data_IF_377174254153
#
_entry.id   IF_377174254153
#
_cell.length_a   1.000
_cell.length_b   1.000
_cell.length_c   1.000
_cell.angle_alpha   90.00
_cell.angle_beta   90.00
_cell.angle_gamma   90.00
#
_symmetry.space_group_name_H-M   'P 1'
#
loop_
_entity.id
_entity.type
_entity.pdbx_description
1 polymer ?
#
# COMPACT_ATOMS: atom_id res chain seq x y z
N UNK A 1 -4.92 -13.43 -6.17
CA UNK A 1 -4.57 -12.28 -7.46
C UNK A 1 -5.29 -13.27 -8.59
N UNK A 2 -6.54 -13.42 -8.71
CA UNK A 2 -6.96 -14.08 -9.95
C UNK A 2 -7.85 -12.66 -10.86
N UNK A 3 -7.04 -13.08 -12.17
CA UNK A 3 -8.04 -12.08 -13.17
C UNK A 3 -8.54 -12.81 -14.15
N UNK A 4 -10.65 -12.19 -14.57
CA UNK A 4 -11.10 -12.58 -15.22
C UNK A 4 -10.15 -12.48 -16.40
N UNK A 5 -11.49 -12.94 -17.50
CA UNK A 5 -11.37 -12.45 -19.02
C UNK A 5 -11.10 -11.16 -19.61
N UNK A 6 -11.09 -10.41 -18.41
CA UNK A 6 -11.08 -8.64 -18.98
C UNK A 6 -10.41 -8.31 -17.93
N UNK A 7 -9.48 -8.40 -17.40
CA UNK A 7 -8.32 -8.34 -16.49
C UNK A 7 -8.89 -8.07 -15.44
N UNK A 8 -9.58 -8.08 -14.94
CA UNK A 8 -10.22 -7.61 -13.51
C UNK A 8 -9.82 -8.62 -12.44
N UNK A 9 -9.74 -8.26 -11.24
CA UNK A 9 -9.42 -9.15 -10.22
C UNK A 9 -10.92 -8.99 -9.31
N UNK A 10 -11.23 -9.36 -8.48
CA UNK A 10 -12.26 -9.75 -7.43
C UNK A 10 -12.71 -8.17 -7.16
N UNK A 11 -12.05 -7.07 -6.79
CA UNK A 11 -12.11 -6.11 -6.26
C UNK A 11 -12.61 -5.14 -7.53
N UNK A 12 -11.88 -5.07 -8.99
CA UNK A 12 -12.50 -4.26 -9.61
C UNK A 12 -13.99 -4.44 -9.95
N UNK A 13 -14.40 -6.32 -10.20
CA UNK A 13 -15.75 -6.49 -10.06
C UNK A 13 -16.88 -6.21 -9.04
N UNK A 14 -16.33 -6.52 -7.65
CA UNK A 14 -16.93 -5.49 -6.33
C UNK A 14 -17.21 -4.14 -6.46
N UNK A 15 -16.39 -3.18 -7.23
CA UNK A 15 -16.69 -1.50 -7.17
C UNK A 15 -17.05 -1.48 -8.97
N UNK A 16 -17.33 -2.57 -9.31
CA UNK A 16 -17.75 -1.92 -10.98
C UNK A 16 -19.68 -2.58 -10.58
N UNK A 17 -19.75 -3.44 -9.77
CA UNK A 17 -20.82 -3.79 -9.51
C UNK A 17 -21.51 -2.71 -8.16
N UNK A 18 -21.18 -2.08 -7.71
CA UNK A 18 -21.33 -1.16 -6.54
C UNK A 18 -21.79 -2.01 -5.75
N UNK A 19 -20.97 -2.76 -5.21
CA UNK A 19 -21.37 -3.74 -4.35
C UNK A 19 -20.50 -3.46 -3.14
N UNK A 20 -20.46 -2.98 -2.14
CA UNK A 20 -19.93 -2.21 -0.72
C UNK A 20 -19.28 -3.33 0.04
N UNK A 21 -20.63 -4.46 0.71
CA UNK A 21 -20.10 -5.17 1.18
C UNK A 21 -19.00 -6.24 1.08
N UNK A 22 -18.96 -6.43 -0.17
CA UNK A 22 -17.72 -7.36 -0.76
C UNK A 22 -17.02 -6.59 -0.83
N UNK A 23 -16.73 -4.80 -1.57
CA UNK A 23 -15.88 -4.12 -1.63
C UNK A 23 -14.91 -3.44 -0.01
N UNK A 24 -16.07 -3.88 1.19
CA UNK A 24 -15.58 -3.56 2.14
C UNK A 24 -14.52 -4.73 2.45
N UNK A 25 -14.92 -6.02 2.52
CA UNK A 25 -14.35 -7.34 3.16
C UNK A 25 -12.96 -7.41 2.19
N UNK A 26 -13.21 -7.21 0.83
CA UNK A 26 -12.22 -7.34 -0.29
C UNK A 26 -11.09 -6.13 0.33
N UNK A 27 -11.04 -5.19 0.66
CA UNK A 27 -10.29 -3.67 1.03
C UNK A 27 -9.65 -4.37 2.97
N UNK A 28 -10.53 -5.17 3.02
CA UNK A 28 -9.38 -5.47 5.07
C UNK A 28 -8.79 -6.44 4.82
N UNK A 29 -8.37 -7.42 3.59
CA UNK A 29 -7.21 -8.58 2.91
C UNK A 29 -6.27 -7.43 2.71
N UNK A 30 -5.45 -8.00 3.27
CA UNK A 30 -4.00 -7.26 2.98
C UNK A 30 -3.21 -8.10 1.66
N UNK A 31 -3.24 -9.24 1.48
CA UNK A 31 -3.00 -10.22 0.32
C UNK A 31 -3.66 -9.97 -0.82
N UNK A 32 -4.60 -8.64 -1.00
CA UNK A 32 -5.42 -8.27 -2.14
C UNK A 32 -3.72 -7.60 -2.82
N UNK A 33 -3.61 -8.00 -4.27
CA UNK A 33 -2.92 -7.42 -4.99
C UNK A 33 -3.71 -6.23 -5.59
N UNK A 34 -3.42 -5.12 -5.08
CA UNK A 34 -4.14 -3.86 -5.49
C UNK A 34 -2.89 -2.93 -6.74
N UNK A 35 -2.50 -3.66 -7.44
CA UNK A 35 -1.15 -3.02 -8.54
C UNK A 35 -1.99 -3.60 -9.67
N UNK A 36 -2.76 -4.87 -9.61
CA UNK A 36 -3.06 -5.40 -10.88
C UNK A 36 -4.28 -4.23 -11.90
N UNK A 37 -4.02 -4.22 -12.93
CA UNK A 37 -5.18 -3.00 -13.85
C UNK A 37 -5.80 -4.54 -14.67
N UNK A 38 -7.00 -4.05 -15.24
CA UNK A 38 -7.54 -4.21 -15.84
C UNK A 38 -7.54 -3.83 -17.55
N UNK A 39 -8.50 -4.32 -18.46
CA UNK A 39 -7.78 -3.78 -19.62
C UNK A 39 -8.02 -2.58 -20.27
N UNK A 40 -8.40 -1.97 -19.83
CA UNK A 40 -8.41 -0.34 -19.12
C UNK A 40 -7.53 -0.25 -18.64
N UNK A 41 -6.50 -0.52 -18.63
CA UNK A 41 -5.20 -0.16 -17.45
C UNK A 41 -5.82 0.87 -16.40
N UNK A 42 -7.03 0.39 -15.80
CA UNK A 42 -7.23 1.03 -14.61
C UNK A 42 -6.51 -0.04 -13.39
N UNK A 43 -6.36 0.37 -12.39
CA UNK A 43 -6.28 -0.66 -10.88
C UNK A 43 -7.44 -0.47 -10.19
N UNK A 44 -7.78 -1.50 -9.57
CA UNK A 44 -9.15 -1.48 -8.64
C UNK A 44 -9.07 -0.21 -7.73
N UNK A 45 -7.72 0.43 -7.50
CA UNK A 45 -7.99 1.78 -6.53
C UNK A 45 -8.36 2.44 -7.64
N UNK A 46 -7.71 3.20 -8.64
CA UNK A 46 -8.20 3.90 -9.53
C UNK A 46 -9.45 4.04 -9.70
N UNK A 47 -10.73 2.87 -10.08
CA UNK A 47 -11.90 3.08 -10.01
C UNK A 47 -12.53 2.68 -8.55
N UNK A 48 -11.99 2.93 -7.47
CA UNK A 48 -12.04 3.21 -6.25
C UNK A 48 -12.40 4.61 -6.02
N UNK A 49 -11.44 5.34 -6.35
CA UNK A 49 -11.57 7.05 -6.20
C UNK A 49 -12.24 7.46 -7.14
N UNK A 50 -12.20 6.80 -8.17
CA UNK A 50 -13.83 7.58 -9.13
C UNK A 50 -15.15 7.05 -8.10
N UNK A 51 -14.82 6.50 -7.93
CA UNK A 51 -16.61 5.85 -7.34
C UNK A 51 -16.93 6.60 -6.21
N UNK A 52 -15.41 6.72 -4.81
CA UNK A 52 -15.58 7.56 -3.95
C UNK A 52 -16.03 8.82 -3.98
N UNK A 53 -15.71 9.66 -5.23
CA UNK A 53 -15.77 10.98 -5.67
C UNK A 53 -17.50 11.06 -5.85
N UNK A 54 -17.92 10.09 -6.68
CA UNK A 54 -19.10 10.21 -6.74
C UNK A 54 -20.54 9.26 -6.11
N UNK A 55 -19.88 8.98 -5.04
CA UNK A 55 -21.21 8.72 -4.13
C UNK A 55 -20.78 8.56 -2.42
N UNK A 56 -21.66 9.10 -1.41
CA UNK A 56 -21.06 9.52 -0.66
C UNK A 56 -21.34 8.62 0.70
N UNK A 57 -21.82 7.11 -0.13
CA UNK A 57 -21.93 6.05 0.83
C UNK A 57 -20.24 4.97 1.01
N UNK A 58 -19.74 5.70 -0.53
CA UNK A 58 -18.89 5.04 -0.51
C UNK A 58 -17.62 5.78 -0.27
N UNK A 59 -17.97 7.19 0.11
CA UNK A 59 -16.49 7.90 0.70
C UNK A 59 -16.65 7.63 2.04
N UNK A 60 -18.30 7.22 2.96
CA UNK A 60 -18.24 7.10 3.94
C UNK A 60 -17.39 5.79 4.49
N UNK A 61 -17.40 4.41 3.52
CA UNK A 61 -17.08 2.90 3.77
C UNK A 61 -15.40 3.37 3.51
N UNK A 62 -14.71 4.28 2.73
CA UNK A 62 -13.40 4.60 2.25
C UNK A 62 -12.91 5.11 3.69
N UNK A 63 -14.01 6.15 4.20
CA UNK A 63 -13.41 6.81 6.12
C UNK A 63 -13.08 5.52 6.82
N UNK A 64 -14.22 4.94 7.22
CA UNK A 64 -14.53 3.73 8.17
C UNK A 64 -13.21 2.89 7.88
N UNK A 65 -13.05 2.55 6.66
CA UNK A 65 -11.72 1.22 6.74
C UNK A 65 -10.52 1.81 6.90
N UNK A 66 -10.03 3.13 6.76
CA UNK A 66 -8.92 4.02 6.74
C UNK A 66 -8.17 3.75 5.65
N UNK A 67 -8.74 3.59 4.30
CA UNK A 67 -8.50 3.09 2.66
C UNK A 67 -8.47 4.81 2.41
N UNK A 68 -6.57 5.31 1.91
CA UNK A 68 -6.94 6.50 0.80
C UNK A 68 -6.76 5.68 -0.57
N UNK A 69 -8.08 5.60 -1.54
CA UNK A 69 -7.73 5.89 -2.67
C UNK A 69 -6.69 6.07 -3.76
N UNK A 70 -6.58 7.37 -3.56
CA UNK A 70 -5.63 8.44 -3.92
C UNK A 70 -3.94 7.92 -3.94
N UNK A 71 -3.65 7.19 -3.03
CA UNK A 71 -2.20 6.65 -2.05
C UNK A 71 -2.24 5.11 -3.48
N UNK A 72 -0.99 5.68 -4.18
CA UNK A 72 -0.95 4.87 -5.49
C UNK A 72 0.16 3.81 -4.33
N UNK A 73 -0.53 2.75 -4.68
CA UNK A 73 -0.06 1.30 -3.59
C UNK A 73 1.87 0.89 -4.02
N UNK A 74 1.70 1.41 -4.66
CA UNK A 74 3.78 1.48 -5.28
C UNK A 74 4.49 2.25 -4.06
N UNK A 75 3.83 3.27 -3.70
CA UNK A 75 4.69 3.98 -2.42
C UNK A 75 4.50 3.29 -1.28
N UNK A 76 3.07 2.59 -0.63
CA UNK A 76 2.89 2.33 0.37
C UNK A 76 3.76 0.58 0.56
N UNK A 77 3.60 -0.22 -0.55
CA UNK A 77 4.17 -1.32 -0.54
C UNK A 77 5.85 -1.19 -0.38
N UNK A 78 6.60 -0.24 -0.97
CA UNK A 78 7.70 0.33 -0.46
C UNK A 78 7.71 0.80 1.36
N UNK A 79 7.21 1.42 1.91
CA UNK A 79 6.85 1.50 2.86
C UNK A 79 6.78 1.01 3.64
N UNK A 80 5.89 -0.09 3.88
CA UNK A 80 6.23 -1.53 4.19
C UNK A 80 7.19 -2.31 4.54
N UNK A 81 8.18 -2.70 3.41
CA UNK A 81 8.91 -3.20 3.54
C UNK A 81 9.99 -2.21 4.11
N UNK A 82 10.13 -1.02 3.68
CA UNK A 82 11.33 -0.09 4.33
C UNK A 82 10.85 0.02 5.71
N UNK A 83 9.55 0.19 6.66
CA UNK A 83 9.76 -0.12 7.90
C UNK A 83 10.44 -1.18 8.71
N UNK A 84 10.78 -2.16 7.98
CA UNK A 84 11.31 -3.40 8.35
C UNK A 84 12.97 -3.37 8.13
N UNK A 85 13.05 -2.02 6.97
CA UNK A 85 14.83 -2.04 6.79
C UNK A 85 15.28 -0.73 8.05
N UNK A 86 13.96 0.21 8.11
CA UNK A 86 14.58 1.33 9.03
C UNK A 86 15.52 0.84 10.53
N UNK A 87 14.59 -0.14 11.20
CA UNK A 87 15.08 -0.97 11.97
C UNK A 87 16.65 -1.24 12.08
N UNK A 88 16.88 -1.71 10.83
CA UNK A 88 18.41 -2.57 10.84
C UNK A 88 19.31 -1.28 10.28
N UNK A 89 19.07 -0.28 9.66
CA UNK A 89 19.61 1.04 9.38
C UNK A 89 19.98 1.81 10.54
N UNK A 90 18.75 2.00 11.41
CA UNK A 90 19.38 2.24 12.29
C UNK A 90 20.51 2.35 13.32
N UNK A 91 20.20 0.34 13.84
CA UNK A 91 21.78 -0.20 13.96
C UNK A 91 22.96 -0.13 13.83
N UNK A 92 22.99 -0.49 12.04
CA UNK A 92 24.06 -0.20 11.80
C UNK A 92 24.55 1.22 11.51
N UNK A 93 23.83 2.35 12.02
CA UNK A 93 23.99 3.39 11.57
C UNK A 93 24.70 3.55 13.62
N UNK A 94 24.05 3.43 14.35
CA UNK A 94 24.91 3.42 15.71
C UNK A 94 26.11 2.87 16.00
N UNK A 95 26.20 1.69 15.35
CA UNK A 95 27.13 1.00 15.30
C UNK A 95 28.33 1.87 14.37
N UNK A 96 28.13 2.22 13.41
CA UNK A 96 29.20 2.61 12.51
C UNK A 96 29.99 3.80 13.21
N UNK A 97 28.32 4.71 14.03
CA UNK A 97 28.77 6.27 15.06
C UNK A 97 29.78 5.43 15.38
N UNK A 98 29.53 4.67 16.86
CA UNK A 98 30.47 4.16 17.70
C UNK A 98 32.16 4.05 17.38
N UNK A 99 31.87 2.90 16.45
CA UNK A 99 33.23 2.39 15.65
C UNK A 99 34.01 3.91 15.35
N UNK A 100 33.59 4.60 14.42
CA UNK A 100 34.18 5.77 13.96
C UNK A 100 34.36 6.83 15.66
N UNK A 101 33.70 7.08 16.12
CA UNK A 101 34.14 8.16 17.67
C UNK A 101 34.89 7.29 18.28
N UNK A 102 35.07 6.10 18.43
CA UNK A 102 36.28 5.43 19.30
C UNK A 102 37.72 5.30 18.33
N UNK A 103 37.47 5.81 16.84
CA UNK A 103 38.45 5.70 15.64
C UNK A 103 39.02 6.90 16.19
N UNK A 104 38.93 7.81 16.19
CA UNK A 104 38.79 9.52 16.66
C UNK A 104 39.56 10.28 17.82
N UNK A 105 39.22 9.00 18.74
CA UNK A 105 40.15 9.03 20.02
C UNK A 105 41.31 8.36 19.94
N UNK A 106 41.28 7.46 19.23
CA UNK A 106 42.20 6.07 19.13
C UNK A 106 43.67 6.63 18.60
N UNK A 107 44.36 7.74 18.84
CA UNK A 107 45.31 8.35 18.20
C UNK A 107 46.41 7.18 18.89
N UNK A 108 47.08 6.36 17.68
CA UNK A 108 48.46 5.41 18.63
C UNK A 108 49.40 6.52 18.83
N UNK A 109 49.80 6.39 19.98
CA UNK A 109 51.19 6.43 20.64
C UNK A 109 52.25 5.22 20.22
#
# INVERSE_FOLDING_TARGET
NVQNTEGETPLHVAIKRKNIELAEILLKVNDVDRTLKDKNENTAMDLLEATCNQDEIWKQMCDIIDVDPTLRTTYVKLEAGLAHMRDIISLVAALLATITFTAGFTLPG
#
